data_IF_499620902219
#
_entry.id   IF_499620902219
#
_cell.length_a   1.000
_cell.length_b   1.000
_cell.length_c   1.000
_cell.angle_alpha   90.00
_cell.angle_beta   90.00
_cell.angle_gamma   90.00
#
_symmetry.space_group_name_H-M   'P 1'
#
loop_
_entity.id
_entity.type
_entity.pdbx_description
1 polymer ?
#
# COMPACT_ATOMS: atom_id res chain seq x y z
N UNK A 1 27.27 -28.75 25.83
CA UNK A 1 27.19 -26.88 26.08
C UNK A 1 26.04 -26.43 25.93
N UNK A 2 25.36 -26.22 24.82
CA UNK A 2 24.25 -25.59 24.98
C UNK A 2 23.51 -25.32 26.90
N UNK A 3 23.21 -26.32 26.91
CA UNK A 3 22.50 -26.68 28.74
C UNK A 3 23.20 -25.82 29.29
N UNK A 4 24.96 -25.58 29.45
CA UNK A 4 25.65 -24.57 30.51
C UNK A 4 25.19 -23.58 30.07
N UNK A 5 25.50 -23.03 28.71
CA UNK A 5 25.18 -21.27 28.39
C UNK A 5 24.08 -20.97 28.67
N UNK A 6 22.88 -22.12 28.66
CA UNK A 6 21.31 -21.53 28.83
C UNK A 6 20.37 -21.54 29.71
N UNK A 7 21.21 -22.54 30.85
CA UNK A 7 20.56 -22.45 32.10
C UNK A 7 19.43 -23.64 31.68
N UNK A 8 19.78 -24.40 30.62
CA UNK A 8 18.22 -25.41 30.38
C UNK A 8 17.00 -24.70 30.02
N UNK A 9 17.16 -23.56 29.42
CA UNK A 9 16.27 -23.14 28.83
C UNK A 9 16.50 -22.25 27.66
N UNK A 10 15.54 -22.05 26.27
CA UNK A 10 15.92 -21.81 24.77
C UNK A 10 14.58 -20.54 24.73
N UNK A 11 15.05 -19.56 25.14
CA UNK A 11 14.05 -18.68 24.72
C UNK A 11 13.27 -18.20 23.32
N UNK A 12 14.49 -17.93 22.68
CA UNK A 12 14.22 -17.85 21.15
C UNK A 12 15.06 -18.57 20.23
N UNK A 13 14.47 -19.25 19.26
CA UNK A 13 15.53 -19.61 18.23
C UNK A 13 15.03 -19.33 16.99
N UNK A 14 16.26 -18.88 16.07
CA UNK A 14 16.25 -18.49 14.91
C UNK A 14 16.91 -19.13 14.01
N UNK A 15 16.02 -19.51 12.94
CA UNK A 15 16.37 -20.58 11.98
C UNK A 15 16.17 -19.62 10.45
N UNK A 16 17.43 -18.87 10.48
CA UNK A 16 17.69 -17.73 9.51
C UNK A 16 18.50 -18.82 8.00
N UNK A 17 19.26 -19.60 8.43
CA UNK A 17 19.71 -20.80 7.22
C UNK A 17 19.02 -20.80 5.90
N UNK A 18 19.38 -20.57 5.13
CA UNK A 18 18.75 -21.08 4.01
C UNK A 18 19.60 -20.99 2.47
N UNK A 19 19.37 -21.20 1.42
CA UNK A 19 19.98 -21.17 0.26
C UNK A 19 18.98 -20.69 -1.23
N UNK A 20 19.31 -20.04 -2.08
CA UNK A 20 18.91 -18.75 -2.92
C UNK A 20 19.36 -19.53 -4.10
N UNK A 21 17.57 -20.42 -4.46
CA UNK A 21 17.95 -20.70 -6.17
C UNK A 21 16.66 -20.46 -7.01
N UNK A 22 16.93 -19.22 -7.72
CA UNK A 22 16.05 -18.82 -8.50
C UNK A 22 16.46 -19.44 -10.41
N UNK A 23 15.65 -20.12 -10.74
CA UNK A 23 15.96 -21.04 -11.95
C UNK A 23 14.38 -20.71 -12.43
N UNK A 24 14.13 -20.87 -13.69
CA UNK A 24 12.67 -21.02 -14.89
C UNK A 24 12.14 -22.49 -13.96
N UNK A 25 10.82 -22.90 -13.89
CA UNK A 25 10.58 -24.43 -13.47
C UNK A 25 11.29 -25.78 -14.30
N UNK A 26 10.74 -25.08 -15.55
CA UNK A 26 11.64 -26.21 -16.58
C UNK A 26 12.68 -26.57 -16.64
N UNK A 27 13.41 -25.27 -16.29
CA UNK A 27 15.04 -25.64 -16.12
C UNK A 27 15.90 -25.77 -15.17
N UNK A 28 15.22 -26.15 -13.78
CA UNK A 28 15.76 -26.43 -13.04
C UNK A 28 16.22 -27.82 -12.48
N UNK A 29 17.51 -27.71 -11.96
CA UNK A 29 18.27 -28.90 -11.42
C UNK A 29 17.40 -29.41 -10.31
N UNK A 30 16.89 -30.90 -10.13
CA UNK A 30 16.37 -31.53 -9.23
C UNK A 30 17.32 -31.54 -8.23
N UNK A 31 18.61 -31.95 -8.43
CA UNK A 31 19.43 -32.39 -7.23
C UNK A 31 20.33 -30.91 -6.65
N UNK A 32 19.84 -29.34 -6.73
CA UNK A 32 20.08 -28.19 -6.87
C UNK A 32 19.46 -28.19 -5.92
N UNK A 33 17.60 -28.43 -6.02
CA UNK A 33 16.09 -28.42 -5.16
C UNK A 33 16.76 -29.04 -4.09
N UNK A 34 16.72 -30.58 -4.42
CA UNK A 34 17.38 -31.24 -2.85
C UNK A 34 18.28 -30.54 -1.97
N UNK A 35 18.88 -29.88 -2.75
CA UNK A 35 20.31 -29.37 -1.21
C UNK A 35 19.52 -28.24 -0.63
N UNK A 36 18.51 -27.02 -1.72
CA UNK A 36 17.74 -25.94 -1.00
C UNK A 36 16.43 -26.43 0.23
N UNK A 37 16.20 -28.04 0.17
CA UNK A 37 15.45 -28.21 0.79
C UNK A 37 15.96 -29.00 2.32
N UNK A 38 17.71 -29.45 2.06
CA UNK A 38 18.26 -29.83 2.79
C UNK A 38 18.42 -28.53 4.20
N UNK A 39 18.98 -27.00 3.38
CA UNK A 39 19.07 -26.09 4.07
C UNK A 39 17.51 -25.46 4.67
N UNK A 40 16.69 -25.23 3.72
CA UNK A 40 15.95 -24.80 4.09
C UNK A 40 14.38 -25.07 4.45
N UNK A 41 14.24 -26.18 5.11
CA UNK A 41 13.13 -27.14 5.30
C UNK A 41 13.94 -27.75 6.44
N UNK A 42 14.21 -29.12 5.82
CA UNK A 42 14.84 -30.25 6.59
C UNK A 42 15.82 -29.39 8.28
N UNK A 43 16.52 -28.92 7.82
CA UNK A 43 17.67 -27.98 8.97
C UNK A 43 16.74 -27.48 10.19
N UNK A 44 15.71 -26.63 9.95
CA UNK A 44 14.92 -26.07 10.73
C UNK A 44 14.12 -27.06 11.11
N UNK A 45 13.60 -28.11 10.63
CA UNK A 45 12.85 -29.43 11.40
C UNK A 45 14.01 -29.60 12.31
N UNK A 46 14.86 -29.90 12.16
CA UNK A 46 16.12 -30.49 13.34
C UNK A 46 16.64 -29.70 14.04
N UNK A 47 16.05 -28.84 13.95
CA UNK A 47 16.44 -27.85 15.05
C UNK A 47 15.26 -27.35 15.87
N UNK A 48 14.01 -27.48 15.36
CA UNK A 48 13.08 -27.16 16.20
C UNK A 48 13.20 -28.89 16.86
N UNK A 49 13.46 -29.77 16.72
CA UNK A 49 13.41 -31.33 17.28
C UNK A 49 14.30 -31.68 18.33
N UNK A 50 15.74 -31.05 17.93
CA UNK A 50 16.80 -30.64 19.16
C UNK A 50 16.81 -30.01 20.39
N UNK A 51 16.30 -28.95 20.06
CA UNK A 51 15.98 -27.64 20.84
C UNK A 51 14.10 -27.66 21.53
N UNK A 52 13.74 -28.59 21.32
CA UNK A 52 12.03 -28.76 22.02
C UNK A 52 12.33 -28.36 23.10
N UNK A 53 13.29 -30.11 23.82
CA UNK A 53 13.07 -29.92 25.37
C UNK A 53 13.75 -29.04 26.06
N UNK A 54 13.90 -27.49 25.45
CA UNK A 54 14.63 -26.38 25.42
C UNK A 54 13.43 -25.10 25.93
N UNK A 55 12.89 -25.43 24.48
CA UNK A 55 11.88 -24.32 24.06
C UNK A 55 10.91 -24.57 24.62
N UNK A 56 9.89 -25.31 25.43
CA UNK A 56 8.78 -26.24 25.67
C UNK A 56 8.89 -25.73 27.22
N UNK A 57 10.38 -25.64 28.29
CA UNK A 57 10.37 -25.07 29.41
C UNK A 57 10.42 -23.47 29.66
N UNK A 58 11.00 -23.05 28.78
CA UNK A 58 11.61 -21.78 28.57
C UNK A 58 9.59 -20.89 28.13
N UNK A 59 9.03 -21.92 27.48
CA UNK A 59 7.89 -21.20 26.98
C UNK A 59 8.80 -20.23 25.67
N UNK A 60 9.37 -20.94 25.26
CA UNK A 60 10.02 -19.77 23.68
C UNK A 60 9.21 -19.76 22.53
N UNK A 61 9.81 -18.32 21.79
CA UNK A 61 9.71 -18.72 20.52
C UNK A 61 10.41 -19.26 19.27
N UNK A 62 9.61 -19.79 18.55
CA UNK A 62 10.42 -20.13 17.51
C UNK A 62 10.21 -19.24 16.25
N UNK A 63 11.31 -18.84 15.12
CA UNK A 63 11.34 -17.93 14.38
C UNK A 63 11.81 -18.69 12.90
N UNK A 64 11.01 -18.78 12.23
CA UNK A 64 11.06 -19.90 10.97
C UNK A 64 11.53 -18.31 9.73
N UNK A 65 12.46 -18.50 9.27
CA UNK A 65 12.76 -17.01 8.21
C UNK A 65 12.54 -17.86 6.74
N UNK A 66 11.45 -17.23 5.89
CA UNK A 66 10.97 -17.21 4.77
C UNK A 66 11.20 -16.11 3.83
N UNK A 67 10.73 -16.17 2.58
CA UNK A 67 10.45 -15.25 1.77
C UNK A 67 9.61 -15.65 0.27
N UNK A 68 9.73 -14.57 0.07
CA UNK A 68 8.40 -14.72 -1.43
C UNK A 68 9.38 -14.68 -2.37
N UNK A 69 10.23 -15.02 -2.74
CA UNK A 69 11.32 -15.49 -3.77
C UNK A 69 11.69 -16.73 -3.18
N UNK A 70 11.36 -17.70 -3.61
CA UNK A 70 11.62 -19.53 -3.53
C UNK A 70 10.49 -20.13 -3.22
N UNK A 71 9.35 -20.09 -3.70
CA UNK A 71 8.41 -20.64 -4.00
C UNK A 71 8.08 -22.49 -3.28
N UNK A 72 8.51 -22.81 -3.80
CA UNK A 72 8.58 -24.46 -3.40
C UNK A 72 8.94 -24.82 -1.88
N UNK A 73 10.32 -24.79 -1.47
CA UNK A 73 10.89 -24.92 -0.19
C UNK A 73 10.54 -23.96 0.73
N UNK A 74 9.87 -22.54 0.48
CA UNK A 74 9.30 -21.72 1.48
C UNK A 74 7.35 -22.04 1.81
N UNK A 75 7.27 -22.28 0.72
CA UNK A 75 5.62 -22.93 0.59
C UNK A 75 6.08 -24.13 1.68
N UNK A 76 7.09 -25.25 1.63
CA UNK A 76 7.15 -26.25 2.48
C UNK A 76 7.24 -26.10 4.01
N UNK A 77 8.53 -24.62 4.03
CA UNK A 77 8.40 -24.50 5.42
C UNK A 77 7.70 -23.92 6.05
N UNK A 78 6.46 -22.97 5.42
CA UNK A 78 5.10 -22.69 5.83
C UNK A 78 4.47 -23.63 6.06
N UNK A 79 4.44 -24.77 5.50
CA UNK A 79 2.89 -25.68 6.03
C UNK A 79 3.92 -26.22 7.35
N UNK A 80 5.14 -26.92 7.18
CA UNK A 80 5.79 -27.70 8.62
C UNK A 80 5.31 -26.51 9.36
N UNK A 81 5.83 -25.17 9.37
CA UNK A 81 5.56 -24.12 10.61
C UNK A 81 3.55 -23.97 11.22
N UNK A 82 3.16 -24.57 10.23
CA UNK A 82 1.60 -24.26 10.96
C UNK A 82 1.30 -25.53 10.97
N UNK A 83 1.81 -26.50 10.59
CA UNK A 83 1.71 -27.97 11.93
C UNK A 83 1.88 -28.13 12.93
N UNK A 84 3.35 -27.26 13.41
CA UNK A 84 4.16 -27.26 14.57
C UNK A 84 3.73 -26.48 15.28
N UNK A 85 2.30 -25.52 14.59
CA UNK A 85 1.98 -24.33 15.57
C UNK A 85 0.41 -24.91 16.49
N UNK A 86 0.12 -25.62 15.98
CA UNK A 86 -0.59 -26.60 15.61
C UNK A 86 -0.80 -27.60 17.12
N UNK A 87 0.45 -28.26 16.86
CA UNK A 87 1.63 -29.27 18.08
C UNK A 87 1.76 -28.63 19.23
N UNK A 88 2.28 -27.48 19.38
CA UNK A 88 2.27 -26.73 20.54
C UNK A 88 1.70 -25.74 20.92
N UNK A 89 0.23 -26.33 20.69
CA UNK A 89 -0.88 -25.16 21.39
C UNK A 89 -1.37 -26.00 22.92
N UNK A 90 -1.19 -27.29 22.76
CA UNK A 90 -1.82 -27.92 23.95
C UNK A 90 -0.80 -27.93 25.31
N UNK A 91 0.69 -26.84 25.07
CA UNK A 91 1.44 -26.64 26.12
C UNK A 91 1.40 -25.26 26.40
N UNK A 92 0.48 -24.70 25.90
CA UNK A 92 -0.01 -23.13 26.08
C UNK A 92 -1.29 -22.70 26.91
N UNK A 93 -1.12 -23.46 28.26
CA UNK A 93 -2.12 -22.51 28.93
C UNK A 93 -2.52 -21.03 29.71
N UNK A 94 -1.58 -20.74 29.63
CA UNK A 94 -1.68 -19.03 30.21
C UNK A 94 -0.47 -17.83 29.72
N UNK A 95 0.29 -17.82 28.81
CA UNK A 95 1.18 -17.16 28.31
C UNK A 95 2.41 -17.86 26.71
N UNK A 96 2.11 -17.11 25.88
CA UNK A 96 2.30 -17.91 24.46
C UNK A 96 3.92 -18.69 23.98
N UNK A 97 4.11 -19.81 23.84
CA UNK A 97 5.03 -20.77 23.24
C UNK A 97 4.83 -20.55 21.54
N UNK A 98 5.31 -19.76 20.81
CA UNK A 98 4.33 -19.28 19.86
C UNK A 98 5.83 -19.84 18.57
N UNK A 99 4.96 -20.86 17.45
CA UNK A 99 5.84 -20.69 16.40
C UNK A 99 5.52 -19.41 15.35
N UNK A 100 6.60 -19.21 14.52
CA UNK A 100 6.37 -17.74 14.07
C UNK A 100 6.94 -17.93 12.76
N UNK A 101 6.19 -17.98 11.70
CA UNK A 101 7.15 -17.84 10.04
C UNK A 101 6.97 -16.52 10.13
N UNK A 102 8.21 -16.17 9.88
CA UNK A 102 8.35 -14.70 9.64
C UNK A 102 9.09 -15.15 8.40
N UNK A 103 8.91 -13.81 7.11
CA UNK A 103 9.66 -14.06 6.52
C UNK A 103 10.57 -13.05 6.32
N UNK A 104 12.06 -13.09 5.55
CA UNK A 104 13.05 -12.36 5.39
C UNK A 104 12.05 -10.75 4.72
N UNK A 105 10.57 -11.06 4.66
CA UNK A 105 9.72 -9.58 4.85
C UNK A 105 9.33 -9.88 6.03
N UNK A 106 10.10 -8.81 7.18
CA UNK A 106 9.61 -8.09 8.12
C UNK A 106 9.49 -8.38 9.76
N UNK A 107 9.35 -9.79 9.90
CA UNK A 107 9.12 -9.82 11.60
C UNK A 107 10.11 -9.93 12.49
N UNK A 108 11.59 -9.15 12.15
CA UNK A 108 12.51 -8.85 13.42
C UNK A 108 12.00 -8.09 13.96
N UNK A 109 11.38 -6.95 13.53
CA UNK A 109 11.42 -5.78 14.10
C UNK A 109 10.80 -5.48 15.15
N UNK A 110 9.51 -6.11 15.82
CA UNK A 110 9.03 -6.11 17.14
C UNK A 110 9.88 -6.53 18.05
N UNK A 111 10.59 -7.50 18.22
CA UNK A 111 11.57 -8.12 19.12
C UNK A 111 12.56 -7.89 19.28
N UNK A 112 13.52 -7.18 18.57
CA UNK A 112 14.91 -6.26 18.65
C UNK A 112 15.12 -5.48 19.23
N UNK A 113 16.24 -5.31 20.23
CA UNK A 113 16.46 -3.77 20.85
C UNK A 113 17.22 -3.03 19.58
N UNK A 114 16.23 -2.39 19.12
CA UNK A 114 15.93 -1.04 17.73
C UNK A 114 17.85 -0.30 17.67
N UNK A 115 18.54 -0.49 18.59
CA UNK A 115 20.04 0.50 19.18
C UNK A 115 21.19 0.13 18.42
N UNK A 116 21.26 -1.13 17.97
CA UNK A 116 22.52 -1.86 17.29
C UNK A 116 22.74 -1.86 15.85
N UNK A 117 23.59 -1.63 15.53
CA UNK A 117 23.99 -1.42 13.87
C UNK A 117 23.95 -2.58 12.68
N UNK A 118 24.32 -3.71 13.18
CA UNK A 118 23.92 -5.01 12.83
C UNK A 118 22.74 -5.42 11.56
N UNK A 119 21.56 -4.94 12.47
CA UNK A 119 19.97 -5.28 11.52
C UNK A 119 19.42 -4.37 10.89
N UNK A 120 20.20 -3.00 10.78
CA UNK A 120 19.47 -2.02 9.79
C UNK A 120 19.98 -2.37 8.27
N UNK A 121 20.54 -3.18 7.93
CA UNK A 121 20.94 -3.30 6.32
C UNK A 121 19.64 -4.68 6.05
N UNK A 122 19.61 -5.60 6.73
CA UNK A 122 18.50 -6.40 6.81
C UNK A 122 17.47 -5.97 6.81
N UNK A 123 16.99 -4.69 7.44
CA UNK A 123 15.45 -3.98 7.31
C UNK A 123 15.17 -3.74 5.87
N UNK A 124 16.09 -2.53 5.44
CA UNK A 124 15.97 -2.04 4.11
C UNK A 124 16.01 -3.58 2.77
N UNK A 125 16.83 -4.46 3.23
CA UNK A 125 16.30 -5.27 2.08
C UNK A 125 15.24 -6.06 2.19
N UNK A 126 14.21 -6.39 3.22
CA UNK A 126 13.04 -6.87 3.49
C UNK A 126 12.00 -6.16 2.97
N UNK A 127 12.25 -4.72 3.26
CA UNK A 127 11.06 -3.85 2.57
C UNK A 127 10.77 -3.71 1.40
N UNK A 128 12.15 -4.47 0.53
CA UNK A 128 11.44 -4.15 -1.13
C UNK A 128 10.99 -5.37 -1.66
N UNK A 129 10.73 -6.26 -1.12
CA UNK A 129 10.07 -7.63 -1.63
C UNK A 129 8.72 -7.95 -1.54
N UNK A 130 7.58 -6.83 -1.02
CA UNK A 130 6.44 -7.15 -1.36
C UNK A 130 5.93 -6.14 -2.55
N UNK A 131 6.45 -5.72 -3.27
CA UNK A 131 6.64 -4.69 -4.05
C UNK A 131 5.68 -5.57 -5.70
N UNK A 132 4.18 -4.88 -5.82
CA UNK A 132 4.31 -4.43 -7.01
C UNK A 132 4.02 -3.50 -7.53
N UNK A 133 4.81 -3.66 -8.89
CA UNK A 133 4.66 -1.86 -9.24
C UNK A 133 3.56 -1.47 -10.19
N UNK A 134 3.12 0.33 -10.22
CA UNK A 134 2.22 0.95 -10.42
C UNK A 134 2.62 0.91 -11.99
N UNK A 135 3.88 0.88 -12.21
CA UNK A 135 4.18 0.43 -13.81
C UNK A 135 4.52 -0.54 -14.24
N UNK A 136 4.26 -1.84 -15.09
CA UNK A 136 4.41 -3.00 -14.83
C UNK A 136 6.11 -3.26 -15.45
N UNK A 137 6.55 -4.10 -14.79
CA UNK A 137 8.20 -4.69 -15.75
C UNK A 137 7.94 -4.88 -16.79
N UNK A 138 7.22 -5.21 -17.33
CA UNK A 138 7.46 -5.66 -18.94
C UNK A 138 7.09 -4.04 -19.97
N UNK A 139 6.35 -3.26 -19.26
CA UNK A 139 6.83 -2.03 -20.05
C UNK A 139 7.66 -0.67 -19.39
N UNK A 140 8.09 -0.59 -17.97
CA UNK A 140 9.36 -0.13 -17.53
C UNK A 140 10.42 -0.16 -18.50
N UNK A 141 11.04 -1.10 -18.74
CA UNK A 141 12.37 -0.69 -19.59
C UNK A 141 11.99 -0.19 -20.60
N UNK A 142 10.96 -0.01 -21.46
CA UNK A 142 11.19 0.62 -22.81
C UNK A 142 10.53 2.11 -22.14
N UNK A 143 10.17 2.43 -21.12
CA UNK A 143 10.05 3.76 -20.62
C UNK A 143 10.69 4.55 -19.50
N UNK A 144 12.39 3.67 -19.17
CA UNK A 144 13.02 4.03 -19.07
C UNK A 144 14.44 4.38 -20.02
N UNK A 145 14.09 3.66 -21.00
CA UNK A 145 14.90 4.41 -22.18
C UNK A 145 14.96 5.60 -23.41
N UNK A 146 13.39 5.57 -23.40
CA UNK A 146 12.92 6.60 -23.34
C UNK A 146 12.63 7.81 -22.72
N UNK A 147 13.41 8.23 -21.37
CA UNK A 147 13.54 8.49 -20.02
C UNK A 147 11.69 9.53 -20.15
N UNK A 148 10.91 8.56 -19.98
CA UNK A 148 9.94 9.11 -19.76
C UNK A 148 9.22 8.41 -18.11
N UNK A 149 9.98 7.58 -17.71
CA UNK A 149 10.05 7.15 -16.46
C UNK A 149 11.39 7.46 -15.84
N UNK A 150 11.89 7.58 -14.52
CA UNK A 150 12.79 7.74 -13.96
C UNK A 150 12.88 6.32 -12.89
N UNK A 151 14.29 5.88 -12.48
CA UNK A 151 14.75 4.44 -11.96
C UNK A 151 13.84 5.48 -10.35
N UNK A 152 13.86 3.87 -9.61
CA UNK A 152 13.16 4.41 -8.17
C UNK A 152 14.31 4.52 -7.10
N UNK A 153 13.45 5.79 -6.32
CA UNK A 153 14.58 6.60 -5.80
C UNK A 153 14.49 5.53 -4.31
N UNK A 154 15.45 5.78 -3.34
CA UNK A 154 15.72 4.33 -2.11
C UNK A 154 14.10 4.49 -0.99
N UNK A 155 13.47 5.80 -1.79
CA UNK A 155 12.06 6.03 -0.43
C UNK A 155 11.03 5.06 -1.97
N UNK A 156 11.13 4.49 -2.73
CA UNK A 156 10.05 3.57 -3.55
C UNK A 156 9.40 4.98 -4.36
N UNK A 157 9.84 6.19 -4.34
CA UNK A 157 9.36 6.53 -5.85
C UNK A 157 9.60 7.08 -7.14
N UNK A 158 9.29 7.77 -7.86
CA UNK A 158 9.45 7.94 -9.11
C UNK A 158 8.76 8.71 -9.87
N UNK A 159 9.51 9.75 -10.87
CA UNK A 159 8.68 10.47 -11.91
C UNK A 159 8.01 9.69 -13.03
N UNK A 160 7.35 9.70 -13.51
CA UNK A 160 6.27 9.47 -14.49
C UNK A 160 5.47 10.76 -15.37
N UNK A 161 6.36 11.17 -16.69
CA UNK A 161 5.86 12.02 -17.54
C UNK A 161 3.92 11.84 -17.90
N UNK A 162 3.18 13.05 -17.16
CA UNK A 162 1.87 13.02 -17.16
C UNK A 162 1.36 12.64 -18.18
N UNK A 163 2.09 12.82 -19.37
CA UNK A 163 1.03 11.77 -21.02
C UNK A 163 1.16 10.28 -20.62
N UNK A 164 1.61 9.84 -19.70
CA UNK A 164 1.40 8.23 -19.11
C UNK A 164 0.11 8.10 -18.14
N UNK A 165 -0.20 9.04 -17.25
CA UNK A 165 -0.69 9.27 -16.62
C UNK A 165 -2.66 8.75 -16.34
N UNK A 166 -3.01 9.19 -17.40
CA UNK A 166 -4.31 8.84 -17.97
C UNK A 166 -4.78 8.27 -19.37
N UNK A 167 -6.07 7.81 -19.80
CA UNK A 167 -6.21 7.33 -20.45
C UNK A 167 -6.45 8.39 -22.16
N UNK A 168 -7.19 9.71 -21.56
CA UNK A 168 -7.36 10.69 -22.28
C UNK A 168 -5.76 11.67 -22.26
N UNK A 169 -4.91 11.18 -21.75
CA UNK A 169 -4.18 12.00 -21.52
C UNK A 169 -3.07 13.02 -22.87
N UNK A 170 -3.25 11.82 -23.77
CA UNK A 170 -3.10 12.33 -25.00
C UNK A 170 -3.78 13.96 -25.79
N UNK A 171 -5.00 13.82 -25.08
CA UNK A 171 -6.33 14.88 -25.52
C UNK A 171 -5.95 16.24 -23.95
N UNK A 172 -5.82 15.96 -22.92
CA UNK A 172 -5.90 16.80 -22.09
C UNK A 172 -4.30 17.53 -21.88
N UNK A 173 -3.18 16.41 -22.28
CA UNK A 173 -1.86 17.14 -22.26
C UNK A 173 -1.42 17.31 -23.32
N UNK A 174 -1.94 17.38 -24.74
CA UNK A 174 -1.16 17.59 -26.10
C UNK A 174 -0.69 18.63 -26.06
N UNK A 175 -0.56 19.88 -24.92
CA UNK A 175 0.33 20.42 -25.20
C UNK A 175 1.64 20.85 -24.31
N UNK A 176 1.78 19.44 -23.61
CA UNK A 176 2.88 19.11 -23.41
C UNK A 176 3.63 18.34 -24.14
N UNK A 177 5.21 18.08 -24.57
CA UNK A 177 5.74 17.56 -25.21
C UNK A 177 6.47 16.54 -24.65
N UNK A 178 6.26 15.26 -25.41
CA UNK A 178 6.66 13.74 -25.34
C UNK A 178 8.29 14.04 -24.72
N UNK A 179 9.10 14.62 -24.25
CA UNK A 179 10.66 14.60 -23.81
C UNK A 179 10.89 13.95 -22.58
N UNK A 180 12.27 13.55 -23.12
CA UNK A 180 12.71 12.43 -21.96
C UNK A 180 13.13 13.23 -21.09
N UNK A 181 13.78 12.88 -19.52
CA UNK A 181 13.85 14.05 -18.56
C UNK A 181 14.90 14.61 -18.31
N UNK A 182 16.10 13.98 -19.16
CA UNK A 182 17.57 14.09 -19.19
C UNK A 182 17.39 15.59 -20.41
N UNK A 183 16.24 15.95 -20.94
CA UNK A 183 16.49 16.97 -21.70
C UNK A 183 15.57 18.19 -20.93
N UNK A 184 15.54 18.16 -19.74
CA UNK A 184 14.63 19.09 -19.33
C UNK A 184 15.82 19.87 -18.37
N UNK A 185 15.60 21.00 -18.01
CA UNK A 185 15.79 22.01 -16.77
C UNK A 185 15.38 21.12 -15.48
N UNK A 186 16.02 21.58 -14.32
CA UNK A 186 15.24 20.87 -13.02
C UNK A 186 14.25 21.73 -12.86
N UNK A 187 13.98 23.20 -13.08
CA UNK A 187 13.10 23.96 -12.74
C UNK A 187 11.36 23.43 -13.44
N UNK A 188 11.61 22.85 -14.73
CA UNK A 188 11.08 22.55 -15.67
C UNK A 188 10.42 21.30 -15.12
N UNK A 189 10.69 19.84 -14.69
CA UNK A 189 10.64 19.11 -14.48
C UNK A 189 9.74 18.63 -13.91
N UNK A 190 8.28 19.44 -13.06
CA UNK A 190 7.71 19.38 -12.24
C UNK A 190 6.69 20.02 -12.98
N UNK A 191 6.71 20.21 -14.44
CA UNK A 191 5.53 20.89 -15.39
C UNK A 191 4.91 19.25 -16.70
N UNK A 192 6.02 18.16 -16.31
CA UNK A 192 6.10 17.57 -17.22
C UNK A 192 6.22 16.24 -16.84
N UNK A 193 6.63 15.96 -15.73
CA UNK A 193 6.77 14.47 -14.92
C UNK A 193 5.70 14.69 -13.13
N UNK A 194 5.25 13.81 -12.93
CA UNK A 194 4.44 13.68 -11.85
C UNK A 194 4.89 12.96 -10.82
N UNK A 195 5.76 13.02 -9.44
CA UNK A 195 6.11 12.00 -8.98
C UNK A 195 5.19 11.06 -8.13
N UNK A 196 5.31 10.01 -8.20
CA UNK A 196 4.21 9.00 -8.03
C UNK A 196 4.97 7.50 -7.09
N UNK A 197 4.38 7.11 -6.20
CA UNK A 197 5.08 5.91 -5.47
C UNK A 197 5.01 4.90 -6.61
N UNK A 198 6.31 4.29 -6.91
CA UNK A 198 6.78 2.90 -7.61
C UNK A 198 5.92 1.39 -7.43
N UNK A 199 5.41 1.31 -6.18
CA UNK A 199 4.81 0.18 -6.16
C UNK A 199 3.41 0.54 -5.18
N UNK A 200 2.13 0.04 -5.44
CA UNK A 200 0.88 0.36 -5.35
C UNK A 200 0.56 0.32 -4.15
N UNK A 201 1.32 -0.96 -3.31
CA UNK A 201 1.60 -1.63 -1.97
C UNK A 201 2.74 -1.36 -1.21
N UNK A 202 3.09 0.06 -0.74
CA UNK A 202 4.14 0.51 -0.09
C UNK A 202 4.01 1.57 0.97
N UNK A 203 5.05 1.51 1.41
CA UNK A 203 5.01 3.16 2.42
C UNK A 203 4.38 4.41 1.75
N UNK A 204 5.47 4.56 0.76
CA UNK A 204 5.19 5.38 -0.30
C UNK A 204 4.01 5.62 -0.85
N UNK A 205 3.21 4.67 -0.94
CA UNK A 205 1.72 4.78 -1.42
C UNK A 205 1.09 5.74 0.05
N UNK A 206 0.81 5.22 1.03
CA UNK A 206 0.36 5.55 2.31
C UNK A 206 1.08 6.80 2.57
N UNK A 207 2.15 7.85 2.11
CA UNK A 207 2.55 8.78 2.17
C UNK A 207 1.54 9.61 0.90
N UNK A 208 1.83 8.88 0.14
CA UNK A 208 1.27 9.65 -1.19
C UNK A 208 -0.58 10.19 -1.43
N UNK A 209 -1.22 8.79 -0.33
CA UNK A 209 -2.31 8.90 -0.22
C UNK A 209 -2.94 10.58 0.81
N UNK A 210 -1.75 10.63 1.58
CA UNK A 210 -2.04 12.25 2.55
C UNK A 210 -1.63 11.68 3.24
N UNK A 211 -0.73 10.87 4.00
CA UNK A 211 -0.51 10.47 5.48
C UNK A 211 0.93 11.31 5.61
N UNK A 212 1.72 12.01 6.73
CA UNK A 212 2.85 12.23 6.92
C UNK A 212 3.73 10.93 6.93
N UNK A 213 5.38 11.63 6.85
CA UNK A 213 5.95 10.15 7.26
C UNK A 213 6.03 9.21 8.08
N UNK A 214 5.61 10.02 9.39
CA UNK A 214 6.24 9.20 10.78
C UNK A 214 4.30 8.00 10.74
N UNK A 215 3.12 8.41 10.73
CA UNK A 215 1.63 8.15 10.41
C UNK A 215 2.25 6.77 9.34
N UNK A 216 2.34 6.81 8.55
CA UNK A 216 2.54 6.14 6.81
C UNK A 216 3.81 5.08 7.42
N UNK A 217 4.33 5.54 7.89
CA UNK A 217 5.39 4.11 8.54
C UNK A 217 4.84 3.21 9.61
N UNK A 218 4.18 4.00 10.53
CA UNK A 218 3.22 3.01 11.24
C UNK A 218 2.32 1.92 10.88
N UNK A 219 1.39 2.47 9.84
CA UNK A 219 0.54 2.53 9.07
C UNK A 219 1.15 1.31 8.36
N UNK A 220 2.46 1.33 7.59
CA UNK A 220 2.92 0.32 6.57
C UNK A 220 3.26 -1.01 7.46
N UNK A 221 4.09 -0.18 8.82
CA UNK A 221 4.46 -1.85 9.78
C UNK A 221 3.41 -2.50 10.43
N UNK A 222 2.17 -1.81 10.60
CA UNK A 222 0.95 -2.55 11.13
C UNK A 222 0.76 -3.33 10.25
N UNK A 223 0.75 -2.91 8.58
CA UNK A 223 0.10 -3.46 7.41
C UNK A 223 0.88 -5.03 7.42
N UNK A 224 2.11 -4.65 7.30
CA UNK A 224 3.03 -5.83 6.72
C UNK A 224 3.76 -6.93 8.17
N UNK A 225 3.00 -6.56 9.76
CA UNK A 225 2.67 -7.40 10.45
C UNK A 225 1.94 -7.65 10.89
N UNK A 226 0.49 -8.02 9.62
CA UNK A 226 -0.90 -8.65 9.96
C UNK A 226 -0.63 -9.92 9.94
N UNK A 227 -1.79 -10.55 10.89
CA UNK A 227 -1.45 -11.97 10.37
C UNK A 227 -2.13 -12.28 9.49
N UNK A 228 -1.70 -13.34 8.46
CA UNK A 228 -2.50 -13.64 7.06
C UNK A 228 -3.47 -14.88 7.93
N UNK A 229 -4.75 -14.17 7.18
CA UNK A 229 -6.04 -15.16 7.48
C UNK A 229 -6.38 -16.06 6.38
N UNK A 230 -6.44 -17.35 6.54
CA UNK A 230 -6.12 -17.77 5.16
C UNK A 230 -7.77 -18.07 4.74
N UNK A 231 -8.34 -17.26 5.08
CA UNK A 231 -9.58 -16.98 3.93
C UNK A 231 -9.98 -15.92 3.46
N UNK A 232 -8.59 -14.93 3.29
CA UNK A 232 -8.56 -14.08 2.20
C UNK A 232 -7.85 -14.57 1.09
N UNK A 233 -9.20 -15.11 0.23
CA UNK A 233 -8.64 -14.36 -1.64
C UNK A 233 -7.64 -14.38 -2.45
N UNK A 234 -7.82 -14.45 -3.61
CA UNK A 234 -6.67 -14.93 -4.41
C UNK A 234 -6.74 -13.40 -5.23
N UNK A 235 -6.27 -12.32 -5.09
CA UNK A 235 -6.76 -11.17 -5.67
C UNK A 235 -6.55 -10.96 -7.55
N UNK A 236 -7.39 -10.85 -8.09
CA UNK A 236 -7.65 -10.16 -9.35
C UNK A 236 -7.12 -9.14 -9.79
N UNK A 237 -6.49 -8.67 -11.22
CA UNK A 237 -6.16 -7.32 -11.22
C UNK A 237 -6.89 -6.46 -10.55
N UNK A 238 -8.28 -6.34 -10.92
CA UNK A 238 -9.22 -5.92 -10.40
C UNK A 238 -9.93 -5.18 -9.29
N UNK A 239 -9.19 -6.17 -8.31
CA UNK A 239 -9.11 -6.45 -6.55
C UNK A 239 -8.14 -5.91 -6.03
N UNK A 240 -7.17 -6.08 -6.83
CA UNK A 240 -6.03 -5.44 -6.35
C UNK A 240 -5.55 -4.45 -5.58
N UNK A 241 -4.94 -4.13 -4.26
CA UNK A 241 -4.84 -3.45 -3.47
C UNK A 241 -5.60 -2.36 -3.26
N UNK A 242 -7.16 -3.15 -3.17
CA UNK A 242 -8.24 -2.80 -2.43
C UNK A 242 -8.04 -2.82 -0.86
N UNK A 243 -7.72 -4.36 -0.16
CA UNK A 243 -7.76 -4.64 0.77
C UNK A 243 -6.45 -3.68 1.72
N UNK A 244 -5.70 -3.16 0.69
CA UNK A 244 -4.25 -2.32 1.56
C UNK A 244 -4.95 -1.14 1.71
N UNK A 245 -5.41 -0.74 0.63
CA UNK A 245 -6.69 0.98 0.78
C UNK A 245 -7.48 0.22 1.94
N UNK A 246 -8.50 -0.29 2.03
CA UNK A 246 -9.85 -0.41 3.08
C UNK A 246 -8.95 -0.69 4.33
N UNK A 247 -7.50 -1.46 4.88
CA UNK A 247 -6.57 -1.02 5.81
C UNK A 247 -5.75 -0.11 6.08
N UNK A 248 -5.70 0.66 5.02
CA UNK A 248 -5.29 2.18 5.63
C UNK A 248 -6.30 3.09 5.73
N UNK A 249 -7.62 3.02 5.24
CA UNK A 249 -9.01 3.58 5.88
C UNK A 249 -9.50 3.17 7.35
N UNK A 250 -9.47 1.93 7.71
CA UNK A 250 -9.50 1.37 8.89
C UNK A 250 -8.79 1.95 9.84
N UNK A 251 -7.41 2.10 9.22
CA UNK A 251 -6.22 2.13 10.40
C UNK A 251 -6.50 4.03 10.94
N UNK A 252 -7.75 4.50 10.13
CA UNK A 252 -8.68 5.98 10.68
C UNK A 252 -9.45 5.45 11.79
N UNK A 253 -10.05 4.62 11.46
CA UNK A 253 -11.65 4.22 12.79
C UNK A 253 -11.17 4.34 13.44
N UNK A 254 -10.12 3.37 13.50
CA UNK A 254 -9.20 3.06 15.03
C UNK A 254 -9.32 3.91 15.97
N UNK A 255 -8.75 5.17 15.65
CA UNK A 255 -8.90 6.52 16.39
C UNK A 255 -9.57 7.63 16.16
N UNK A 256 -10.75 7.31 15.75
CA UNK A 256 -12.21 8.26 15.99
C UNK A 256 -12.71 8.77 17.20
N UNK A 257 -12.94 10.16 17.00
CA UNK A 257 -12.41 10.99 18.50
C UNK A 257 -13.90 11.19 18.57
N UNK A 258 -15.40 10.94 18.32
CA UNK A 258 -16.19 10.83 18.46
C UNK A 258 -16.79 12.41 18.32
N UNK A 259 -17.78 13.39 18.46
CA UNK A 259 -18.79 14.42 18.41
C UNK A 259 -18.20 15.49 17.70
N UNK A 260 -17.09 15.42 17.08
CA UNK A 260 -16.42 16.95 16.88
C UNK A 260 -16.22 16.74 15.04
N UNK A 261 -16.51 15.70 14.48
CA UNK A 261 -16.29 15.24 13.11
C UNK A 261 -17.23 16.46 12.44
N UNK A 262 -18.45 16.67 12.84
CA UNK A 262 -19.53 17.51 12.43
C UNK A 262 -19.34 19.04 12.07
N UNK A 263 -18.08 20.18 12.98
CA UNK A 263 -17.93 21.45 12.94
C UNK A 263 -17.85 22.08 11.86
N UNK A 264 -18.27 23.23 11.86
CA UNK A 264 -17.94 24.36 10.74
C UNK A 264 -16.67 25.26 10.94
N UNK A 265 -15.90 25.02 11.87
CA UNK A 265 -14.62 25.14 12.23
C UNK A 265 -13.68 24.77 11.82
N UNK A 266 -12.63 25.33 10.61
CA UNK A 266 -11.75 25.05 9.99
C UNK A 266 -10.34 24.37 11.23
N UNK A 267 -10.23 25.41 11.91
CA UNK A 267 -9.12 25.23 13.10
C UNK A 267 -9.17 23.82 13.80
N UNK A 268 -11.31 23.06 13.94
CA UNK A 268 -11.26 21.90 14.46
C UNK A 268 -10.85 20.50 13.66
N UNK A 269 -11.14 21.12 12.79
CA UNK A 269 -10.59 20.19 11.15
C UNK A 269 -9.27 19.79 11.15
N UNK A 270 -8.45 21.28 11.12
CA UNK A 270 -6.93 20.87 10.99
C UNK A 270 -6.24 20.46 12.82
N UNK A 271 -7.07 20.47 13.49
CA UNK A 271 -6.70 19.71 14.88
C UNK A 271 -7.12 17.85 14.45
N UNK A 272 -8.24 18.15 14.48
CA UNK A 272 -8.70 16.63 13.62
C UNK A 272 -7.73 15.86 12.93
N UNK A 273 -7.39 16.29 11.80
CA UNK A 273 -6.34 16.11 10.30
C UNK A 273 -4.97 15.51 11.10
N UNK A 274 -4.33 16.89 11.67
CA UNK A 274 -3.30 16.76 12.32
C UNK A 274 -2.83 15.48 13.69
N UNK A 275 -3.78 15.03 13.99
CA UNK A 275 -4.46 14.13 15.24
C UNK A 275 -3.76 12.67 14.19
N UNK A 276 -4.65 12.75 13.48
CA UNK A 276 -4.92 11.58 12.68
C UNK A 276 -3.60 11.25 11.44
N UNK A 277 -2.55 12.13 12.02
CA UNK A 277 -1.03 12.09 10.71
C UNK A 277 -1.39 12.46 9.61
N UNK A 278 -2.05 13.31 9.23
CA UNK A 278 -2.45 13.56 7.57
C UNK A 278 -1.16 14.55 7.40
N UNK A 279 -0.38 14.95 6.53
CA UNK A 279 0.42 15.83 5.78
C UNK A 279 -0.21 17.04 5.08
N UNK A 280 0.68 18.11 4.79
CA UNK A 280 0.14 19.59 4.88
C UNK A 280 -1.17 19.40 3.73
N UNK A 281 -0.05 19.00 2.40
CA UNK A 281 -1.08 19.04 1.30
C UNK A 281 -2.36 18.12 1.47
N UNK A 282 -2.50 17.24 2.62
CA UNK A 282 -3.58 16.20 2.42
C UNK A 282 -5.01 17.08 3.05
N UNK A 283 -4.14 18.07 3.98
CA UNK A 283 -5.02 19.25 4.89
C UNK A 283 -5.99 19.65 3.86
N UNK A 284 -4.98 20.89 3.07
CA UNK A 284 -5.12 21.35 2.58
C UNK A 284 -6.12 20.58 1.29
N UNK A 285 -6.39 19.65 0.91
CA UNK A 285 -6.86 19.20 -0.11
C UNK A 285 -8.60 18.99 0.05
N UNK A 286 -7.91 18.70 1.97
CA UNK A 286 -9.86 18.44 1.89
C UNK A 286 -10.46 19.71 2.64
N UNK A 287 -9.88 20.57 2.98
CA UNK A 287 -10.20 21.91 3.27
C UNK A 287 -10.71 22.22 2.17
N UNK A 288 -10.33 22.29 1.11
CA UNK A 288 -10.49 22.66 -0.53
C UNK A 288 -11.71 21.99 -0.55
N UNK A 289 -12.24 20.60 -0.47
CA UNK A 289 -12.89 20.36 -0.57
C UNK A 289 -14.36 19.85 0.25
N UNK A 290 -14.08 20.34 1.47
CA UNK A 290 -14.92 21.16 2.70
C UNK A 290 -15.75 22.63 1.84
N UNK A 291 -14.92 23.28 1.67
CA UNK A 291 -15.58 24.43 0.77
C UNK A 291 -15.84 23.85 0.17
N UNK A 292 -15.67 23.53 -1.28
CA UNK A 292 -16.61 23.01 -2.68
C UNK A 292 -17.72 22.51 -1.66
N UNK A 293 -18.16 22.03 -1.15
CA UNK A 293 -19.01 21.23 -0.69
C UNK A 293 -20.09 22.30 -0.04
N UNK A 294 -19.21 23.45 0.72
CA UNK A 294 -20.48 24.52 1.41
C UNK A 294 -20.92 24.98 0.49
N UNK A 295 -20.08 25.87 -1.45
CA UNK A 295 -20.26 26.43 -2.32
C UNK A 295 -21.87 25.93 -2.93
N UNK A 296 -21.70 24.53 -2.91
CA UNK A 296 -22.61 23.69 -3.80
C UNK A 296 -23.47 23.55 -2.83
N UNK A 297 -23.81 23.37 -1.31
CA UNK A 297 -24.98 23.60 -0.54
C UNK A 297 -25.42 25.15 -0.75
N UNK A 298 -24.92 26.38 -0.72
CA UNK A 298 -25.28 27.73 -0.52
C UNK A 298 -25.61 27.83 -1.91
N UNK A 299 -25.47 27.36 -3.25
CA UNK A 299 -25.86 27.55 -4.28
C UNK A 299 -27.51 26.95 -4.40
N UNK A 300 -27.75 25.79 -4.03
CA UNK A 300 -29.07 24.93 -3.58
C UNK A 300 -29.81 26.07 -2.90
N UNK A 301 -29.27 26.38 -1.14
CA UNK A 301 -30.57 27.20 -0.82
C UNK A 301 -30.69 28.62 -1.58
N UNK A 302 -29.98 29.06 -2.38
CA UNK A 302 -30.08 30.29 -3.07
C UNK A 302 -30.85 29.88 -4.35
N UNK A 303 -31.13 28.81 -4.87
CA UNK A 303 -32.09 28.42 -5.68
C UNK A 303 -33.51 28.26 -5.16
N UNK A 304 -33.56 27.69 -4.10
CA UNK A 304 -34.78 27.44 -3.32
C UNK A 304 -35.26 28.92 -2.80
N UNK A 305 -34.29 29.46 -1.80
CA UNK A 305 -34.75 31.02 -1.52
C UNK A 305 -35.56 31.96 -2.50
N UNK A 306 -34.53 31.81 -4.25
CA UNK A 306 -35.45 32.51 -5.05
C UNK A 306 -37.12 32.38 -5.08
N UNK A 307 -36.61 31.01 -5.29
CA UNK A 307 -38.06 30.42 -5.82
C UNK A 307 -39.35 30.47 -4.77
N UNK A 308 -39.02 30.74 -3.57
CA UNK A 308 -39.90 31.01 -2.37
C UNK A 308 -40.51 32.53 -2.52
N UNK A 309 -39.20 33.40 -2.80
CA UNK A 309 -39.40 35.36 -2.96
C UNK A 309 -40.43 35.19 -4.06
N UNK A 310 -40.34 34.50 -5.16
CA UNK A 310 -40.52 34.97 -6.62
C UNK A 310 -42.36 33.91 -6.48
N UNK A 311 -42.54 33.30 -5.62
CA UNK A 311 -43.63 32.32 -6.06
C UNK A 311 -44.82 33.62 -5.05
N UNK A 312 -44.06 34.47 -4.60
CA UNK A 312 -44.83 35.65 -3.70
C UNK A 312 -45.44 36.74 -4.94
N UNK A 313 -45.05 36.44 -6.47
CA UNK A 313 -44.98 37.74 -7.42
C UNK A 313 -45.59 37.22 -8.61
N UNK A 314 -45.23 36.22 -8.56
CA UNK A 314 -45.89 35.05 -10.04
C UNK A 314 -46.48 33.91 -9.90
N UNK A 315 -47.70 33.63 -9.77
CA UNK A 315 -48.50 32.76 -9.91
C UNK A 315 -48.12 31.42 -10.57
N UNK A 316 -46.74 31.13 -11.37
CA UNK A 316 -46.80 30.17 -12.21
C UNK A 316 -45.36 30.31 -13.03
N UNK A 317 -43.80 29.43 -11.76
CA UNK A 317 -42.75 29.33 -12.28
C UNK A 317 -42.50 28.30 -12.47
N UNK A 318 -41.62 27.34 -13.77
CA UNK A 318 -41.17 26.18 -13.86
C UNK A 318 -40.32 25.50 -12.90
N UNK A 319 -41.09 24.35 -12.40
CA UNK A 319 -40.49 23.50 -11.07
C UNK A 319 -39.67 22.39 -11.03
N UNK A 320 -39.11 21.98 -11.71
CA UNK A 320 -38.03 20.71 -11.97
C UNK A 320 -36.64 21.26 -11.49
N UNK A 321 -36.17 22.54 -11.73
CA UNK A 321 -34.65 22.75 -11.44
C UNK A 321 -34.97 22.71 -9.73
N UNK A 322 -35.98 23.49 -9.30
CA UNK A 322 -36.23 23.23 -8.22
C UNK A 322 -36.70 22.40 -7.21
N UNK A 323 -37.18 21.40 -7.51
CA UNK A 323 -37.40 20.05 -6.87
C UNK A 323 -36.90 19.96 -6.59
N UNK A 324 -35.40 19.19 -7.91
CA UNK A 324 -34.18 18.99 -7.96
C UNK A 324 -33.16 19.53 -6.47
N UNK A 325 -32.92 20.62 -6.67
CA UNK A 325 -32.56 21.82 -5.30
C UNK A 325 -32.99 21.31 -4.48
N UNK A 326 -34.08 21.25 -4.25
CA UNK A 326 -35.41 21.13 -2.77
C UNK A 326 -34.60 19.81 -2.06
N UNK A 327 -35.05 18.54 -3.30
CA UNK A 327 -34.84 17.11 -2.94
C UNK A 327 -33.20 17.33 -2.38
N UNK A 328 -32.44 17.27 -3.30
CA UNK A 328 -31.04 17.82 -3.34
C UNK A 328 -30.84 18.33 -1.35
N UNK A 329 -31.44 19.24 -0.85
CA UNK A 329 -31.07 19.99 0.67
C UNK A 329 -31.98 18.85 1.01
N UNK A 330 -32.58 18.34 1.08
CA UNK A 330 -33.77 17.47 2.74
C UNK A 330 -32.70 16.15 2.05
N UNK A 331 -31.91 15.82 1.07
CA UNK A 331 -31.12 14.43 1.45
C UNK A 331 -30.02 15.24 1.55
N UNK A 332 -29.31 16.11 1.79
CA UNK A 332 -28.20 16.90 1.91
C UNK A 332 -27.43 16.32 3.73
N UNK A 333 -26.47 15.57 3.07
CA UNK A 333 -26.01 15.64 5.16
C UNK A 333 -24.34 16.62 4.65
N UNK A 334 -24.04 17.07 5.71
CA UNK A 334 -22.72 18.19 5.50
C UNK A 334 -21.84 16.49 5.83
N UNK A 335 -20.43 16.59 4.66
CA UNK A 335 -19.66 15.36 4.88
C UNK A 335 -18.87 16.07 5.87
N UNK A 336 -18.90 15.02 7.06
CA UNK A 336 -17.66 15.29 8.00
C UNK A 336 -16.12 15.23 7.78
N UNK A 337 -15.61 16.05 8.91
CA UNK A 337 -14.11 15.66 8.50
C UNK A 337 -13.56 14.30 8.25
N UNK A 338 -13.74 12.91 8.45
CA UNK A 338 -13.35 11.58 8.22
C UNK A 338 -13.80 10.83 7.08
N UNK A 339 -15.08 11.78 6.81
CA UNK A 339 -15.68 10.90 5.42
C UNK A 339 -14.70 12.29 4.17
N UNK A 340 -13.88 13.11 4.45
CA UNK A 340 -13.83 13.61 3.46
C UNK A 340 -12.21 13.48 3.35
N UNK A 341 -11.64 12.87 4.29
CA UNK A 341 -10.23 12.08 4.87
C UNK A 341 -10.12 10.57 3.90
N UNK A 342 -11.20 9.97 4.13
CA UNK A 342 -11.57 8.55 3.31
C UNK A 342 -11.76 8.41 1.94
N UNK A 343 -12.71 9.82 1.29
CA UNK A 343 -12.85 10.64 0.05
C UNK A 343 -11.36 10.86 -0.93
N UNK A 344 -10.28 11.70 0.07
CA UNK A 344 -8.84 12.37 -0.37
C UNK A 344 -8.18 11.16 -0.40
N UNK A 345 -8.29 9.95 0.41
CA UNK A 345 -7.55 8.59 0.18
C UNK A 345 -8.04 7.46 -0.80
N UNK A 346 -9.20 7.21 -0.92
CA UNK A 346 -9.61 7.09 -2.33
C UNK A 346 -9.62 7.50 -3.45
N UNK A 347 -9.54 8.42 -3.77
CA UNK A 347 -9.42 8.96 -4.60
C UNK A 347 -7.67 9.24 -5.05
N UNK A 348 -7.12 9.46 -4.32
CA UNK A 348 -5.54 9.35 -4.37
C UNK A 348 -4.92 7.86 -5.25
N UNK A 349 -5.93 6.77 -4.28
CA UNK A 349 -4.88 5.40 -4.49
C UNK A 349 -5.72 4.61 -5.77
N UNK A 350 -7.29 5.21 -6.18
CA UNK A 350 -7.70 4.61 -7.16
C UNK A 350 -7.14 5.28 -8.58
N UNK A 351 -6.57 6.98 -8.32
CA UNK A 351 -5.15 7.03 -9.45
C UNK A 351 -4.31 6.47 -9.71
N UNK A 352 -3.40 6.05 -8.62
CA UNK A 352 -2.73 5.03 -8.86
C UNK A 352 -3.27 3.58 -9.44
N UNK A 353 -4.40 2.88 -9.28
CA UNK A 353 -4.37 1.62 -9.78
C UNK A 353 -5.33 2.12 -11.37
N UNK A 354 -5.48 3.14 -12.02
CA UNK A 354 -5.63 3.69 -12.84
C UNK A 354 -5.14 3.35 -13.80
N UNK A 355 -3.33 4.34 -13.04
CA UNK A 355 -2.35 4.18 -14.16
C UNK A 355 -2.07 2.90 -14.22
N UNK A 356 -1.91 1.64 -13.10
CA UNK A 356 -1.70 0.46 -13.33
C UNK A 356 -2.52 -0.39 -14.47
N UNK A 357 -3.86 -0.25 -14.41
CA UNK A 357 -4.83 -0.65 -15.51
C UNK A 357 -4.03 0.15 -16.42
N UNK A 358 -3.84 1.26 -17.00
CA UNK A 358 -3.70 2.11 -18.69
C UNK A 358 -1.97 1.34 -18.61
N UNK A 359 -1.32 0.84 -17.92
CA UNK A 359 -0.12 0.27 -17.84
C UNK A 359 -0.45 -1.48 -18.52
N UNK A 360 -1.10 -2.02 -17.75
CA UNK A 360 -1.69 -3.65 -18.01
C UNK A 360 -2.27 -3.26 -19.33
N UNK A 361 -3.23 -2.40 -19.91
CA UNK A 361 -3.72 -2.66 -21.44
C UNK A 361 -2.52 -1.94 -22.36
N UNK A 362 -1.32 -1.09 -21.98
CA UNK A 362 -0.54 -1.20 -22.99
C UNK A 362 0.59 -2.62 -23.29
N UNK A 363 0.51 -3.16 -21.86
CA UNK A 363 1.25 -4.65 -22.13
C UNK A 363 0.50 -5.68 -22.78
N UNK A 364 -1.08 -5.79 -22.42
CA UNK A 364 -1.68 -6.61 -23.27
C UNK A 364 -2.01 -6.41 -24.60
N UNK A 365 -1.87 -4.93 -24.81
CA UNK A 365 -2.02 -5.20 -26.73
C UNK A 365 -0.72 -5.13 -27.27
N UNK A 366 0.18 -5.50 -26.61
CA UNK A 366 1.47 -5.55 -26.95
C UNK A 366 1.99 -4.49 -27.51
N UNK A 367 3.58 -4.12 -27.03
CA UNK A 367 4.62 -3.19 -27.18
C UNK A 367 4.14 -2.32 -28.74
N UNK A 368 3.65 -2.97 -29.99
CA UNK A 368 3.42 -2.66 -30.95
C UNK A 368 2.03 -1.94 -31.38
N UNK A 369 0.69 -1.95 -30.21
CA UNK A 369 -0.12 -0.48 -30.15
C UNK A 369 -0.26 0.37 -29.08
N UNK A 370 1.29 1.09 -28.92
CA UNK A 370 0.70 2.46 -28.02
C UNK A 370 -0.11 2.96 -29.48
N UNK A 371 -1.47 3.49 -29.03
CA UNK A 371 -1.71 4.14 -29.36
C UNK A 371 -1.50 5.51 -28.95
N UNK A 372 -0.41 6.45 -29.11
CA UNK A 372 -0.20 6.68 -29.99
C UNK A 372 -0.12 6.46 -31.51
N UNK A 373 -1.10 7.25 -32.07
CA UNK A 373 -1.19 7.16 -33.63
C UNK A 373 -0.30 7.55 -34.13
N UNK A 374 1.33 8.51 -33.66
CA UNK A 374 2.10 9.08 -34.52
C UNK A 374 3.96 8.71 -33.93
N UNK A 375 3.62 8.21 -32.42
CA UNK A 375 5.06 8.26 -31.98
C UNK A 375 6.36 7.42 -32.34
N UNK A 376 6.25 6.24 -33.43
CA UNK A 376 7.37 5.44 -33.94
C UNK A 376 7.48 5.44 -35.00
N UNK A 377 6.74 6.30 -35.75
CA UNK A 377 6.82 6.36 -37.07
C UNK A 377 7.06 8.12 -37.74
N UNK A 378 7.01 8.69 -36.88
CA UNK A 378 7.98 10.26 -36.66
C UNK A 378 9.13 10.36 -35.96
N UNK A 379 9.64 9.72 -35.87
CA UNK A 379 11.11 9.77 -35.48
C UNK A 379 11.89 9.73 -36.69
#
# INVERSE_FOLDING_TARGET
MILRITGGKLDILVNNAGRAHTIPALDIDVDHVRQSFEANVFGPMAMCQVFAGLLVPARGLVLQVSSVGYAFTKGALSSYSRVLRMELKPFNTKKKLTNRLTHICNNLVSTLPINHTLYQHLLEMVLVSAAEEVILPAEEGDLLRAGLITEKDPGGWRKVHCRLLADESDISHLWIPLMPISTLQAASVGLYFKTIPAELVSAATIEYVGFNKTMARNIWLDWVCRPFDEHEWQPTDRLYGVEFMTFIIDALAQQSFGEFVHSTDDTLWLEIMYLHGLNIEAQVDVLMRKTECEKERAAHENVVKRFYSAKDVVGHVSTESFLQSRQRLLTWHMPDCEMLIKENIERHFLYLKTVRTLSMRRVSCGATTYKTTDVVNRL
#
